data_IF_325332261927
#
_entry.id   IF_325332261927
#
_cell.length_a   1.000
_cell.length_b   1.000
_cell.length_c   1.000
_cell.angle_alpha   90.00
_cell.angle_beta   90.00
_cell.angle_gamma   90.00
#
_symmetry.space_group_name_H-M   'P 1'
#
loop_
_entity.id
_entity.type
_entity.pdbx_description
1 polymer ?
#
# COMPACT_ATOMS: atom_id res chain seq x y z
N UNK A 1 -38.65 74.23 -54.10
CA UNK A 1 -39.35 73.16 -54.34
C UNK A 1 -38.57 72.34 -53.64
N UNK A 2 -39.07 71.22 -52.66
CA UNK A 2 -38.28 70.45 -51.79
C UNK A 2 -38.81 69.04 -52.56
N UNK A 3 -38.22 67.75 -52.76
CA UNK A 3 -38.80 66.58 -53.11
C UNK A 3 -37.62 65.73 -52.62
N UNK A 4 -37.74 64.48 -52.44
CA UNK A 4 -37.56 63.75 -50.99
C UNK A 4 -36.45 63.27 -50.72
N UNK A 5 -36.32 62.50 -49.77
CA UNK A 5 -35.08 61.40 -48.89
C UNK A 5 -35.56 60.01 -49.48
N UNK A 6 -34.68 59.65 -50.77
CA UNK A 6 -34.64 57.88 -50.49
C UNK A 6 -33.87 57.71 -50.33
N UNK A 7 -32.92 57.17 -48.94
CA UNK A 7 -32.41 56.30 -48.10
C UNK A 7 -32.10 55.23 -49.09
N UNK A 8 -30.98 55.04 -49.36
CA UNK A 8 -30.74 53.78 -50.10
C UNK A 8 -30.21 52.79 -49.23
N UNK A 9 -30.32 52.19 -49.23
CA UNK A 9 -30.05 50.59 -48.54
C UNK A 9 -28.88 50.08 -48.29
N UNK A 10 -29.09 48.82 -47.31
CA UNK A 10 -28.26 48.00 -46.66
C UNK A 10 -27.71 48.64 -45.48
N UNK A 11 -28.37 48.14 -44.48
CA UNK A 11 -27.80 47.92 -43.11
C UNK A 11 -26.76 46.99 -42.87
N UNK A 12 -25.29 47.11 -42.88
CA UNK A 12 -23.97 46.64 -43.15
C UNK A 12 -24.22 45.16 -41.72
N UNK A 13 -24.47 44.06 -42.87
CA UNK A 13 -24.75 42.67 -42.28
C UNK A 13 -23.22 42.64 -41.60
N UNK A 14 -23.15 43.10 -40.47
CA UNK A 14 -21.49 42.56 -39.33
C UNK A 14 -21.11 41.14 -39.86
N UNK A 15 -19.90 41.07 -40.19
CA UNK A 15 -19.49 40.15 -40.73
C UNK A 15 -19.40 38.82 -40.59
N UNK A 16 -20.12 37.90 -40.79
CA UNK A 16 -20.61 36.80 -39.58
C UNK A 16 -19.11 35.55 -39.45
N UNK A 17 -18.47 36.04 -40.12
CA UNK A 17 -17.07 35.50 -40.41
C UNK A 17 -16.05 34.78 -39.43
N UNK A 18 -16.22 35.84 -38.16
CA UNK A 18 -15.59 35.78 -37.15
C UNK A 18 -16.26 34.73 -36.07
N UNK A 19 -17.43 34.90 -35.89
CA UNK A 19 -18.58 33.59 -35.04
C UNK A 19 -18.05 32.22 -35.44
N UNK A 20 -18.13 32.05 -37.06
CA UNK A 20 -17.93 31.05 -37.37
C UNK A 20 -16.62 30.43 -36.82
N UNK A 21 -15.45 31.25 -36.39
CA UNK A 21 -13.97 31.13 -36.69
C UNK A 21 -13.85 30.06 -35.12
N UNK A 22 -14.65 31.19 -34.14
CA UNK A 22 -14.38 30.87 -32.76
C UNK A 22 -14.68 29.10 -32.50
N UNK A 23 -16.04 29.52 -33.29
CA UNK A 23 -16.48 27.77 -33.06
C UNK A 23 -15.79 26.24 -33.41
N UNK A 24 -14.99 26.91 -34.62
CA UNK A 24 -14.44 25.82 -35.31
C UNK A 24 -13.30 26.06 -34.18
N UNK A 25 -12.53 26.83 -33.41
CA UNK A 25 -11.31 27.09 -32.63
C UNK A 25 -12.00 26.05 -31.40
N UNK A 26 -13.31 26.61 -30.55
CA UNK A 26 -13.42 25.72 -29.55
C UNK A 26 -13.67 24.40 -30.27
N UNK A 27 -14.05 24.06 -31.00
CA UNK A 27 -14.65 22.51 -31.25
C UNK A 27 -13.37 21.61 -31.39
N UNK A 28 -12.21 22.29 -32.25
CA UNK A 28 -10.75 21.89 -32.21
C UNK A 28 -10.43 21.47 -30.55
N UNK A 29 -10.46 22.30 -29.82
CA UNK A 29 -10.08 22.75 -28.47
C UNK A 29 -10.79 21.33 -27.56
N UNK A 30 -11.73 21.12 -27.52
CA UNK A 30 -12.56 20.16 -26.59
C UNK A 30 -12.37 18.88 -27.89
N UNK A 31 -11.77 18.78 -28.82
CA UNK A 31 -11.18 17.25 -29.97
C UNK A 31 -9.73 17.14 -29.21
N UNK A 32 -9.22 18.19 -28.70
CA UNK A 32 -8.07 17.92 -28.00
C UNK A 32 -7.85 17.65 -26.56
N UNK A 33 -8.38 18.15 -25.75
CA UNK A 33 -8.67 17.97 -24.52
C UNK A 33 -9.44 16.45 -24.41
N UNK A 34 -10.41 15.78 -25.13
CA UNK A 34 -11.20 14.64 -24.89
C UNK A 34 -9.43 13.44 -25.07
N UNK A 35 -8.81 14.06 -26.89
CA UNK A 35 -7.89 13.07 -27.06
C UNK A 35 -6.86 13.24 -25.83
N UNK A 36 -6.14 14.22 -25.05
CA UNK A 36 -5.55 13.96 -24.42
C UNK A 36 -6.04 12.91 -23.52
N UNK A 37 -7.28 12.95 -22.67
CA UNK A 37 -7.82 12.32 -21.77
C UNK A 37 -7.88 10.77 -22.68
N UNK A 38 -8.24 10.93 -23.44
CA UNK A 38 -7.74 8.91 -24.26
C UNK A 38 -6.58 8.96 -24.31
N UNK A 39 -5.64 9.84 -24.43
CA UNK A 39 -4.17 9.29 -24.72
C UNK A 39 -3.92 9.08 -22.85
N UNK A 40 -4.17 9.78 -21.95
CA UNK A 40 -3.30 9.31 -20.76
C UNK A 40 -4.21 7.86 -20.08
N UNK A 41 -5.55 8.01 -20.27
CA UNK A 41 -6.55 6.54 -20.52
C UNK A 41 -5.67 5.56 -21.02
N UNK A 42 -5.55 5.32 -22.24
CA UNK A 42 -4.21 4.06 -22.99
C UNK A 42 -3.11 3.95 -22.04
N UNK A 43 -2.78 5.12 -21.29
CA UNK A 43 -0.95 4.86 -21.04
C UNK A 43 -1.17 4.31 -19.55
N UNK A 44 -2.05 4.98 -18.83
CA UNK A 44 -2.39 4.17 -17.56
C UNK A 44 -2.66 2.89 -17.76
N UNK A 45 -3.64 2.12 -18.60
CA UNK A 45 -4.62 1.12 -18.65
C UNK A 45 -3.34 0.10 -19.35
N UNK A 46 -1.98 0.23 -19.69
CA UNK A 46 -0.94 -0.05 -20.20
C UNK A 46 0.26 -0.85 -19.42
N UNK A 47 0.11 0.15 -18.35
CA UNK A 47 1.11 0.00 -16.92
C UNK A 47 0.54 -0.65 -16.04
N UNK A 48 -0.87 -1.02 -16.04
CA UNK A 48 -1.09 -1.66 -14.67
C UNK A 48 -1.14 -3.27 -15.28
N UNK A 49 -1.14 -3.74 -16.59
CA UNK A 49 -0.99 -4.93 -16.87
C UNK A 49 0.11 -5.77 -17.21
N UNK A 50 1.03 -5.09 -17.04
CA UNK A 50 2.57 -5.35 -16.76
C UNK A 50 2.84 -5.83 -15.37
N UNK A 51 2.63 -4.54 -14.64
CA UNK A 51 3.15 -4.44 -12.97
C UNK A 51 2.15 -5.21 -12.48
N UNK A 52 0.95 -5.89 -12.66
CA UNK A 52 0.38 -6.82 -12.19
C UNK A 52 0.97 -8.18 -12.56
N UNK A 53 1.52 -8.89 -13.32
CA UNK A 53 2.08 -9.84 -13.92
C UNK A 53 3.17 -10.19 -12.64
N UNK A 54 4.45 -9.28 -12.92
CA UNK A 54 5.10 -8.94 -11.34
C UNK A 54 5.20 -8.94 -9.92
N UNK A 55 3.62 -8.23 -9.68
CA UNK A 55 3.04 -8.58 -8.40
C UNK A 55 2.42 -10.06 -8.22
N UNK A 56 1.83 -10.27 -8.90
CA UNK A 56 1.48 -12.07 -9.24
C UNK A 56 2.45 -12.86 -8.94
N UNK A 57 3.74 -12.71 -9.62
CA UNK A 57 4.63 -13.61 -9.77
C UNK A 57 5.60 -13.12 -8.32
N UNK A 58 5.82 -12.02 -7.96
CA UNK A 58 6.27 -12.29 -6.45
C UNK A 58 5.29 -12.54 -5.65
N UNK A 59 3.81 -12.43 -5.47
CA UNK A 59 3.23 -12.89 -4.63
C UNK A 59 3.00 -14.60 -4.26
N UNK A 60 3.34 -15.07 -5.39
CA UNK A 60 3.36 -16.47 -5.47
C UNK A 60 4.67 -16.68 -4.90
N UNK A 61 5.88 -16.49 -5.18
CA UNK A 61 6.83 -16.44 -4.27
C UNK A 61 7.21 -16.46 -3.35
N UNK A 62 6.49 -15.41 -2.59
CA UNK A 62 6.16 -15.55 -0.73
C UNK A 62 5.77 -16.65 -0.85
N UNK A 63 4.10 -17.04 -1.39
CA UNK A 63 3.35 -17.81 -0.78
C UNK A 63 3.86 -19.46 -1.04
N UNK A 64 5.02 -19.49 -1.62
CA UNK A 64 5.84 -20.87 -1.94
C UNK A 64 6.55 -20.85 -0.67
N UNK A 65 7.30 -19.67 0.01
CA UNK A 65 8.50 -19.35 1.02
C UNK A 65 7.91 -19.85 2.22
N UNK A 66 6.19 -18.56 2.48
CA UNK A 66 5.59 -18.81 3.36
C UNK A 66 5.26 -20.25 3.97
N UNK A 67 4.76 -21.37 2.70
CA UNK A 67 3.97 -22.68 2.87
C UNK A 67 5.38 -23.42 3.43
N UNK A 68 6.85 -23.43 2.90
CA UNK A 68 7.71 -24.22 3.46
C UNK A 68 8.09 -23.94 4.54
N UNK A 69 8.47 -22.47 4.85
CA UNK A 69 8.81 -22.31 6.19
C UNK A 69 7.70 -22.89 7.49
N UNK A 70 6.05 -22.74 7.49
CA UNK A 70 5.51 -23.51 7.95
C UNK A 70 5.30 -25.29 8.11
N UNK A 71 5.59 -25.81 6.80
CA UNK A 71 6.11 -27.02 6.86
C UNK A 71 7.08 -27.37 8.12
N UNK A 72 8.28 -26.82 7.47
CA UNK A 72 9.56 -26.88 8.39
C UNK A 72 9.23 -26.35 9.85
N UNK A 73 8.76 -25.64 10.52
CA UNK A 73 8.21 -25.51 11.60
C UNK A 73 7.03 -26.55 12.20
N UNK A 74 6.26 -26.89 11.07
CA UNK A 74 5.47 -28.24 12.04
C UNK A 74 6.22 -29.55 12.28
N UNK A 75 7.29 -30.04 11.20
CA UNK A 75 8.04 -30.78 11.59
C UNK A 75 8.84 -30.38 12.62
N UNK A 76 9.63 -29.36 12.57
CA UNK A 76 10.30 -29.05 13.98
C UNK A 76 9.42 -29.35 15.25
N UNK A 77 8.38 -28.54 15.54
CA UNK A 77 7.47 -29.00 16.66
C UNK A 77 6.94 -30.58 16.68
N UNK A 78 6.64 -31.18 15.59
CA UNK A 78 6.55 -32.59 15.96
C UNK A 78 7.59 -33.45 16.76
N UNK A 79 9.13 -33.41 16.11
CA UNK A 79 10.21 -33.88 16.48
C UNK A 79 10.55 -33.60 18.21
N UNK A 80 10.29 -32.06 18.46
CA UNK A 80 10.38 -31.19 19.87
C UNK A 80 9.29 -31.06 20.38
N UNK A 81 8.10 -32.01 20.00
CA UNK A 81 7.21 -32.27 21.03
C UNK A 81 7.43 -33.25 22.19
N UNK A 82 6.90 -33.20 23.46
CA UNK A 82 7.05 -33.59 24.12
C UNK A 82 6.70 -35.10 24.18
N UNK A 83 6.14 -35.45 23.50
CA UNK A 83 5.38 -36.83 23.52
C UNK A 83 6.69 -37.37 22.71
N UNK A 84 7.40 -37.07 21.63
CA UNK A 84 8.39 -37.40 20.62
C UNK A 84 9.29 -37.62 21.28
N UNK A 85 10.19 -36.83 22.59
CA UNK A 85 10.87 -36.44 23.54
C UNK A 85 11.00 -37.62 24.31
N UNK A 86 9.56 -37.82 25.33
CA UNK A 86 9.44 -38.48 26.10
C UNK A 86 9.44 -40.48 25.19
N UNK A 87 8.94 -40.74 24.34
CA UNK A 87 9.05 -41.66 23.04
C UNK A 87 10.33 -42.00 23.31
N UNK A 88 11.36 -41.11 22.70
CA UNK A 88 12.76 -41.29 22.79
C UNK A 88 13.64 -41.90 24.11
N UNK A 89 13.19 -40.81 24.87
CA UNK A 89 13.87 -41.17 26.32
C UNK A 89 13.26 -42.54 26.62
N UNK A 90 12.04 -43.13 26.96
CA UNK A 90 11.63 -44.69 27.14
C UNK A 90 12.34 -45.41 26.59
N UNK A 91 12.58 -44.91 25.08
CA UNK A 91 13.59 -45.79 23.93
C UNK A 91 14.98 -45.96 24.09
N UNK A 92 15.56 -45.00 24.81
CA UNK A 92 16.90 -45.17 25.36
C UNK A 92 16.68 -45.39 27.23
N UNK A 93 15.82 -46.12 27.01
CA UNK A 93 15.66 -46.57 29.08
C UNK A 93 15.56 -45.97 30.12
N UNK A 94 15.31 -44.33 29.46
CA UNK A 94 14.63 -43.59 30.74
C UNK A 94 13.32 -43.53 31.12
N UNK A 95 13.03 -43.71 32.35
CA UNK A 95 11.79 -43.54 32.92
C UNK A 95 11.41 -42.34 33.99
N UNK A 96 9.85 -41.99 34.11
CA UNK A 96 9.25 -40.62 34.64
C UNK A 96 9.82 -41.10 36.04
N UNK A 97 10.92 -39.59 36.65
CA UNK A 97 11.02 -39.79 37.86
C UNK A 97 9.89 -39.91 38.77
N UNK A 98 10.03 -40.88 39.91
CA UNK A 98 9.43 -41.11 41.07
C UNK A 98 9.68 -39.75 42.05
N UNK A 99 8.93 -39.94 42.89
CA UNK A 99 8.54 -38.93 44.07
C UNK A 99 9.95 -39.49 45.28
N UNK A 100 9.78 -41.04 45.31
CA UNK A 100 11.03 -41.75 45.79
C UNK A 100 12.30 -41.35 45.29
N UNK A 101 12.23 -41.05 44.17
CA UNK A 101 13.92 -40.62 43.27
C UNK A 101 14.83 -39.38 43.95
N UNK A 102 13.85 -38.72 44.31
CA UNK A 102 13.97 -37.36 44.27
C UNK A 102 15.26 -36.98 45.56
N UNK A 103 16.54 -36.56 45.35
CA UNK A 103 17.52 -36.26 46.10
C UNK A 103 17.62 -34.75 45.81
N UNK A 104 17.57 -34.03 47.12
CA UNK A 104 17.74 -32.50 47.03
C UNK A 104 19.01 -32.63 47.36
N UNK A 105 20.49 -32.31 46.26
CA UNK A 105 21.33 -31.29 46.52
C UNK A 105 21.70 -29.67 46.83
N UNK A 106 22.28 -29.21 47.98
CA UNK A 106 22.47 -27.76 48.76
C UNK A 106 23.42 -27.57 47.49
N UNK A 107 22.86 -26.36 46.37
CA UNK A 107 23.94 -25.83 45.67
C UNK A 107 24.79 -24.46 46.58
N UNK A 108 25.57 -24.36 47.00
CA UNK A 108 26.11 -22.72 47.82
C UNK A 108 26.13 -21.78 46.44
N UNK A 109 25.37 -21.05 46.57
CA UNK A 109 25.29 -19.68 46.12
C UNK A 109 24.54 -20.02 44.48
N UNK A 110 23.28 -21.07 44.93
CA UNK A 110 21.72 -21.00 43.76
C UNK A 110 21.05 -19.91 44.16
N UNK A 111 21.19 -19.18 42.90
CA UNK A 111 19.99 -18.08 43.11
C UNK A 111 18.98 -18.74 42.39
N UNK A 112 17.68 -18.61 42.81
CA UNK A 112 16.38 -18.98 41.63
C UNK A 112 16.39 -18.19 40.56
N UNK A 113 15.68 -18.88 39.51
CA UNK A 113 15.58 -18.10 38.40
C UNK A 113 14.27 -17.18 39.08
N UNK A 114 13.93 -16.08 38.82
CA UNK A 114 13.10 -15.30 39.34
C UNK A 114 11.65 -15.90 38.02
N UNK A 115 10.94 -15.72 38.47
CA UNK A 115 9.77 -16.15 37.27
C UNK A 115 9.95 -15.58 36.57
N UNK A 116 9.66 -15.55 35.60
CA UNK A 116 9.74 -14.53 34.27
C UNK A 116 7.92 -13.83 34.14
N UNK A 117 7.89 -12.67 34.69
CA UNK A 117 6.87 -12.14 34.79
C UNK A 117 6.05 -11.67 33.62
N UNK A 118 5.41 -12.35 32.69
CA UNK A 118 4.68 -12.33 32.06
C UNK A 118 3.75 -11.42 31.47
N UNK A 119 3.01 -10.97 32.84
CA UNK A 119 2.33 -9.97 33.16
C UNK A 119 2.42 -8.39 33.07
N UNK A 120 3.91 -8.49 32.61
CA UNK A 120 4.93 -7.39 32.71
C UNK A 120 4.06 -6.56 30.79
N UNK A 121 3.21 -5.87 30.99
CA UNK A 121 2.93 -5.08 29.46
C UNK A 121 3.56 -4.37 29.49
N UNK A 122 5.10 -4.62 28.99
CA UNK A 122 5.63 -3.60 28.09
C UNK A 122 5.35 -4.13 27.35
N UNK A 123 3.79 -3.61 26.07
CA UNK A 123 3.75 -3.55 25.18
C UNK A 123 4.77 -3.43 24.32
N UNK A 124 5.60 -3.80 23.00
CA UNK A 124 6.00 -3.73 22.26
C UNK A 124 6.11 -2.15 22.23
N UNK A 125 7.15 -1.29 22.62
CA UNK A 125 7.12 -0.15 21.72
C UNK A 125 7.86 -0.92 20.25
N UNK A 126 6.47 -0.68 19.64
CA UNK A 126 6.65 -0.21 18.40
C UNK A 126 7.18 1.00 18.42
N UNK A 127 8.25 0.88 18.14
CA UNK A 127 9.52 2.39 18.14
C UNK A 127 8.17 2.84 16.84
N UNK A 128 7.47 3.84 17.08
CA UNK A 128 6.62 4.57 16.19
C UNK A 128 7.19 4.88 14.71
N UNK A 129 6.92 3.81 13.63
CA UNK A 129 7.57 4.04 12.19
C UNK A 129 7.36 5.23 12.15
N UNK A 130 8.37 6.00 12.37
CA UNK A 130 8.92 7.80 11.96
C UNK A 130 8.09 7.92 10.51
N UNK A 131 6.90 7.84 10.25
CA UNK A 131 6.60 7.98 9.08
C UNK A 131 6.96 9.51 8.95
N UNK A 132 7.47 9.79 7.61
CA UNK A 132 7.90 11.11 7.52
C UNK A 132 6.49 11.58 6.91
N UNK A 133 6.24 13.04 7.74
CA UNK A 133 5.13 13.64 7.93
C UNK A 133 4.19 14.02 6.96
N UNK A 134 5.07 13.94 5.70
CA UNK A 134 4.76 13.47 3.88
C UNK A 134 3.93 12.38 3.60
N UNK A 135 4.38 10.94 4.53
CA UNK A 135 3.09 10.28 4.31
C UNK A 135 1.59 10.27 5.28
N UNK A 136 1.22 10.87 5.66
CA UNK A 136 0.46 11.36 6.92
C UNK A 136 -0.43 12.66 6.57
N UNK A 137 0.11 13.25 5.43
CA UNK A 137 -0.80 14.17 5.01
C UNK A 137 -1.96 13.47 4.24
N UNK A 138 -3.19 13.92 3.85
CA UNK A 138 -4.16 13.94 2.54
C UNK A 138 -3.30 14.51 1.51
N UNK A 139 -3.97 13.51 0.07
CA UNK A 139 -3.42 14.01 -1.21
C UNK A 139 -3.95 15.22 -1.41
N UNK A 140 -5.43 15.41 -1.24
CA UNK A 140 -6.15 16.46 -0.92
C UNK A 140 -4.93 17.88 -0.31
N UNK A 141 -4.71 17.96 0.25
CA UNK A 141 -3.69 18.92 1.35
C UNK A 141 -2.63 18.96 0.50
N UNK A 142 -2.12 18.03 0.31
CA UNK A 142 -0.53 18.53 -0.49
C UNK A 142 -0.56 18.85 -2.35
N UNK A 143 -2.11 18.16 -2.59
CA UNK A 143 -2.48 19.47 -3.68
C UNK A 143 -2.75 20.86 -3.54
N UNK A 144 -3.48 21.20 -3.10
CA UNK A 144 -3.61 22.43 -2.48
C UNK A 144 -2.85 23.18 -2.18
N UNK A 145 -1.12 22.77 -1.65
CA UNK A 145 -0.19 23.27 -1.20
C UNK A 145 0.41 23.32 -2.75
N UNK A 146 0.73 22.46 -3.41
CA UNK A 146 1.23 22.59 -4.39
C UNK A 146 0.82 23.50 -5.48
N UNK A 147 -1.02 23.63 -5.87
CA UNK A 147 -1.78 24.60 -6.64
C UNK A 147 -1.53 25.93 -5.99
N UNK A 148 -1.58 26.45 -4.58
CA UNK A 148 -1.24 27.45 -3.90
C UNK A 148 0.28 28.11 -4.18
N UNK A 149 1.22 27.14 -3.99
CA UNK A 149 2.41 27.54 -4.17
C UNK A 149 3.20 27.83 -5.92
N UNK A 150 2.09 27.73 -6.71
CA UNK A 150 2.38 28.26 -8.22
C UNK A 150 1.32 29.33 -8.48
N UNK A 151 0.71 29.79 -7.42
CA UNK A 151 -0.10 31.31 -7.84
C UNK A 151 0.78 32.41 -7.15
N UNK A 152 1.30 32.11 -6.58
CA UNK A 152 2.83 32.98 -5.79
C UNK A 152 4.03 32.77 -6.16
N UNK A 153 4.05 32.73 -7.64
CA UNK A 153 5.02 33.57 -8.44
C UNK A 153 4.56 34.34 -9.58
#
# INVERSE_FOLDING_TARGET
>A
MNIPNINLIHAYRIAPWRIQRQWIGNALLLVVILAMVAALYLNVTSRTAIAGREIQDLMNAIAISQQASSDLQTQLASLTSSVAFETRARELGFRPIQPEDLEYLIVPGYVAPQPLNLSSNTAPQLSALTIPPEYNQSLLDWLDERISSRRIQ
#
